data_IF_103480323555
#
_entry.id   IF_103480323555
#
_cell.length_a   1.000
_cell.length_b   1.000
_cell.length_c   1.000
_cell.angle_alpha   90.00
_cell.angle_beta   90.00
_cell.angle_gamma   90.00
#
_symmetry.space_group_name_H-M   'P 1'
#
loop_
_entity.id
_entity.type
_entity.pdbx_description
1 polymer ?
#
# COMPACT_ATOMS: atom_id res chain seq x y z
N UNK A 1 18.41 0.86 17.54
CA UNK A 1 18.04 -0.54 17.98
C UNK A 1 19.21 -1.13 18.17
N UNK A 2 20.55 -1.44 17.60
CA UNK A 2 21.83 -2.01 17.14
C UNK A 2 22.38 -2.31 18.70
N UNK A 3 22.25 -0.89 19.85
CA UNK A 3 22.94 -1.87 21.22
C UNK A 3 21.92 -2.49 21.87
N UNK A 4 20.43 -2.15 22.02
CA UNK A 4 19.43 -3.25 22.54
C UNK A 4 19.92 -4.73 21.88
N UNK A 5 19.78 -4.41 20.81
CA UNK A 5 19.82 -6.22 20.03
C UNK A 5 20.99 -6.82 20.49
N UNK A 6 22.16 -6.35 20.71
CA UNK A 6 23.88 -6.69 20.56
C UNK A 6 24.01 -8.37 21.12
N UNK A 7 23.25 -8.34 22.37
CA UNK A 7 23.10 -9.73 23.04
C UNK A 7 22.19 -10.82 22.58
N UNK A 8 21.29 -10.71 21.30
CA UNK A 8 20.70 -11.38 20.35
C UNK A 8 21.40 -11.79 19.30
N UNK A 9 22.21 -11.13 19.41
CA UNK A 9 23.53 -11.51 17.73
C UNK A 9 24.44 -12.54 18.13
N UNK A 10 24.67 -12.33 19.42
CA UNK A 10 25.51 -13.55 19.91
C UNK A 10 25.08 -14.87 20.28
N UNK A 11 23.73 -14.58 20.56
CA UNK A 11 22.79 -15.83 20.89
C UNK A 11 22.38 -16.67 19.34
N UNK A 12 21.95 -15.58 18.97
CA UNK A 12 21.75 -16.34 17.03
C UNK A 12 22.96 -17.22 16.92
N UNK A 13 24.35 -16.99 16.91
CA UNK A 13 25.11 -17.12 16.17
C UNK A 13 26.18 -18.44 16.83
N UNK A 14 25.81 -18.67 18.42
CA UNK A 14 26.35 -19.39 19.25
C UNK A 14 25.68 -20.46 19.84
N UNK A 15 24.45 -19.72 19.98
CA UNK A 15 22.83 -20.28 20.58
C UNK A 15 23.18 -20.35 21.90
N UNK A 16 22.37 -20.50 22.53
CA UNK A 16 22.05 -20.05 24.05
C UNK A 16 20.92 -21.22 24.46
N UNK A 17 21.58 -22.01 25.77
CA UNK A 17 20.80 -22.98 26.41
C UNK A 17 19.33 -22.27 27.08
N UNK A 18 18.07 -22.85 26.37
CA UNK A 18 17.13 -23.15 26.89
C UNK A 18 16.14 -24.19 27.49
N UNK A 19 15.02 -23.94 28.75
CA UNK A 19 14.55 -24.89 29.28
C UNK A 19 12.99 -24.91 28.16
N UNK A 20 13.03 -26.19 27.70
CA UNK A 20 11.66 -26.16 27.18
C UNK A 20 10.58 -26.49 28.00
N UNK A 21 9.30 -26.61 27.22
CA UNK A 21 7.94 -26.51 28.16
C UNK A 21 7.91 -27.82 29.26
N UNK A 22 8.57 -29.18 28.39
CA UNK A 22 9.07 -30.38 28.52
C UNK A 22 9.89 -30.57 30.04
N UNK A 23 10.39 -29.82 30.22
CA UNK A 23 12.05 -29.44 31.40
C UNK A 23 13.25 -30.23 30.63
N UNK A 24 13.31 -30.35 29.27
CA UNK A 24 14.44 -30.38 29.05
C UNK A 24 15.18 -29.13 28.56
N UNK A 25 16.41 -29.45 28.53
CA UNK A 25 17.35 -28.41 27.91
C UNK A 25 18.23 -28.47 26.65
N UNK A 26 17.72 -27.02 25.92
CA UNK A 26 18.04 -27.02 24.52
C UNK A 26 18.73 -26.13 24.48
N UNK A 27 19.51 -26.42 23.35
CA UNK A 27 20.30 -25.30 22.67
C UNK A 27 19.89 -24.23 21.05
N UNK A 28 19.21 -23.00 21.90
CA UNK A 28 18.31 -22.58 21.21
C UNK A 28 19.31 -21.51 20.23
N UNK A 29 18.79 -21.39 18.83
CA UNK A 29 19.77 -19.91 18.11
C UNK A 29 18.07 -19.01 17.91
N UNK A 30 17.88 -18.22 18.46
CA UNK A 30 17.07 -17.11 18.49
C UNK A 30 17.13 -16.40 16.90
N UNK A 31 16.34 -16.47 16.19
CA UNK A 31 16.68 -15.28 14.99
C UNK A 31 15.91 -14.31 15.50
N UNK A 32 16.20 -13.13 15.85
CA UNK A 32 14.87 -12.02 15.53
C UNK A 32 14.48 -11.58 14.25
N UNK A 33 13.23 -12.25 13.77
CA UNK A 33 12.42 -11.68 13.02
C UNK A 33 11.54 -10.58 13.56
N UNK A 34 12.05 -9.50 12.85
CA UNK A 34 10.69 -8.16 12.81
C UNK A 34 9.60 -8.66 12.14
N UNK A 35 8.46 -9.04 12.77
CA UNK A 35 6.97 -9.01 12.07
C UNK A 35 6.94 -7.54 12.15
N UNK A 36 6.32 -6.69 10.80
CA UNK A 36 5.92 -5.19 10.80
C UNK A 36 4.27 -5.60 11.08
N UNK A 37 3.86 -5.50 12.39
CA UNK A 37 2.15 -5.69 12.17
C UNK A 37 1.15 -4.32 12.45
N UNK A 38 1.67 -4.15 11.21
CA UNK A 38 0.59 -2.42 11.51
C UNK A 38 -0.54 -2.69 10.01
N UNK A 39 -0.96 -4.03 9.85
CA UNK A 39 -2.25 -4.18 9.28
C UNK A 39 -2.46 -5.50 10.21
N UNK A 40 -2.65 -5.90 11.32
CA UNK A 40 -3.22 -7.02 11.98
C UNK A 40 -4.64 -7.14 11.45
N UNK A 41 -5.45 -6.30 11.16
CA UNK A 41 -6.79 -6.62 10.34
C UNK A 41 -6.69 -7.49 8.95
N UNK A 42 -5.43 -7.71 8.25
CA UNK A 42 -5.12 -9.10 6.95
C UNK A 42 -4.24 -9.91 7.34
N UNK A 43 -4.09 -10.62 8.21
CA UNK A 43 -3.52 -12.03 8.78
C UNK A 43 -4.24 -12.93 7.70
N UNK A 44 -3.70 -13.88 7.41
CA UNK A 44 -4.37 -15.46 6.72
C UNK A 44 -5.64 -15.97 7.61
N UNK A 45 -5.54 -16.13 8.88
CA UNK A 45 -6.51 -16.21 9.58
C UNK A 45 -7.38 -15.37 9.98
N UNK A 46 -7.11 -13.91 9.87
CA UNK A 46 -8.44 -12.96 10.21
C UNK A 46 -9.19 -13.12 8.85
N UNK A 47 -8.69 -13.09 7.78
CA UNK A 47 -9.73 -13.22 6.08
C UNK A 47 -9.67 -14.76 6.27
N UNK A 48 -9.59 -15.85 6.75
CA UNK A 48 -10.41 -17.26 7.18
C UNK A 48 -11.73 -16.87 7.69
N UNK A 49 -11.19 -16.05 9.21
CA UNK A 49 -12.36 -15.85 9.65
C UNK A 49 -13.62 -15.24 9.49
N UNK A 50 -13.49 -14.30 8.84
CA UNK A 50 -14.18 -13.31 7.76
C UNK A 50 -15.18 -14.03 6.70
N UNK A 51 -14.50 -15.32 5.69
CA UNK A 51 -15.14 -15.62 4.61
C UNK A 51 -16.02 -16.93 5.85
N UNK A 52 -15.33 -17.47 6.67
CA UNK A 52 -16.02 -18.49 7.41
C UNK A 52 -17.73 -17.54 8.44
N UNK A 53 -17.32 -16.37 8.92
CA UNK A 53 -18.38 -16.00 9.65
C UNK A 53 -19.50 -15.29 8.53
N UNK A 54 -19.00 -14.73 8.05
CA UNK A 54 -20.29 -14.34 6.40
C UNK A 54 -20.59 -15.72 5.87
N UNK A 55 -19.83 -16.83 5.29
CA UNK A 55 -20.81 -18.09 4.96
C UNK A 55 -21.78 -18.23 6.56
N UNK A 56 -21.49 -18.33 7.00
CA UNK A 56 -22.38 -18.84 8.46
C UNK A 56 -23.78 -17.82 8.53
N UNK A 57 -23.30 -16.76 8.45
CA UNK A 57 -24.17 -15.50 9.12
C UNK A 57 -25.39 -15.24 7.25
N UNK A 58 -24.74 -15.46 6.13
CA UNK A 58 -25.09 -15.09 4.84
C UNK A 58 -26.80 -16.20 4.62
N UNK A 59 -27.08 -15.81 3.98
CA UNK A 59 -28.52 -17.03 3.27
C UNK A 59 -28.34 -16.69 2.04
N UNK A 60 -27.64 -15.74 1.42
CA UNK A 60 -27.75 -16.01 -0.52
C UNK A 60 -26.25 -15.05 -0.83
N UNK A 61 -25.85 -15.28 -1.99
CA UNK A 61 -24.42 -15.42 -2.57
C UNK A 61 -24.40 -13.14 -2.45
N UNK A 62 -25.36 -12.75 -2.62
CA UNK A 62 -25.52 -11.26 -2.72
C UNK A 62 -25.23 -10.59 -1.12
N UNK A 63 -26.06 -11.69 -0.24
CA UNK A 63 -25.33 -11.08 1.31
C UNK A 63 -23.90 -11.52 1.73
N UNK A 64 -23.38 -12.72 1.21
CA UNK A 64 -21.99 -13.02 1.16
C UNK A 64 -21.00 -12.04 1.19
N UNK A 65 -21.58 -11.59 -0.55
CA UNK A 65 -20.48 -10.52 -0.83
C UNK A 65 -20.59 -9.58 -0.53
N UNK A 66 -21.79 -8.89 0.38
CA UNK A 66 -21.75 -7.89 0.86
C UNK A 66 -21.18 -7.59 2.26
N UNK A 67 -21.32 -8.90 2.95
CA UNK A 67 -20.92 -8.56 4.59
C UNK A 67 -19.13 -9.08 4.26
N UNK A 68 -18.56 -10.06 3.28
CA UNK A 68 -16.97 -10.13 2.68
C UNK A 68 -16.59 -8.59 2.73
N UNK A 69 -17.59 -7.85 1.61
CA UNK A 69 -17.23 -6.69 1.20
C UNK A 69 -16.82 -5.62 2.38
N UNK A 70 -18.06 -5.80 3.29
CA UNK A 70 -17.70 -4.43 4.32
C UNK A 70 -16.25 -4.82 5.28
N UNK A 71 -15.78 -6.08 5.46
CA UNK A 71 -14.08 -6.00 5.94
C UNK A 71 -13.62 -6.04 5.15
N UNK A 72 -13.65 -5.53 3.65
CA UNK A 72 -12.97 -5.31 3.07
C UNK A 72 -12.03 -6.88 2.38
N UNK A 73 -12.72 -7.66 2.37
CA UNK A 73 -12.70 -9.56 1.81
C UNK A 73 -13.05 -9.64 0.90
N UNK A 74 -12.74 -10.18 -0.75
CA UNK A 74 -13.15 -10.24 -2.00
C UNK A 74 -14.40 -11.27 -0.99
N UNK A 75 -15.74 -10.39 -1.82
CA UNK A 75 -16.76 -11.80 -1.99
C UNK A 75 -17.15 -12.76 -2.81
N UNK A 76 -15.94 -13.00 -3.68
CA UNK A 76 -16.14 -13.78 -4.81
C UNK A 76 -15.52 -15.38 -4.60
N UNK A 77 -14.61 -15.50 -3.44
CA UNK A 77 -13.88 -16.56 -2.97
C UNK A 77 -14.41 -16.94 -1.85
N UNK A 78 -14.76 -18.19 -2.02
CA UNK A 78 -15.39 -18.79 -0.72
C UNK A 78 -14.88 -19.67 -0.33
N UNK A 79 -13.36 -20.24 -0.88
CA UNK A 79 -12.86 -21.30 -0.33
C UNK A 79 -11.49 -20.63 -1.29
N UNK A 80 -10.45 -19.78 -0.19
CA UNK A 80 -8.99 -19.30 -1.00
C UNK A 80 -8.17 -20.61 -0.65
N UNK A 81 -7.61 -20.66 -2.35
CA UNK A 81 -6.93 -21.49 -2.38
C UNK A 81 -5.85 -22.32 -1.45
N UNK A 82 -5.01 -20.96 -1.01
CA UNK A 82 -4.32 -20.70 0.17
C UNK A 82 -4.37 -20.88 1.35
N UNK A 83 -5.66 -21.46 1.95
CA UNK A 83 -5.97 -22.19 3.03
C UNK A 83 -5.66 -23.20 4.03
N UNK A 84 -5.18 -23.91 3.03
CA UNK A 84 -4.58 -25.44 3.58
C UNK A 84 -2.79 -25.08 3.63
N UNK A 85 -2.45 -24.29 3.65
CA UNK A 85 -0.87 -23.50 3.53
C UNK A 85 -0.51 -23.37 4.99
N UNK A 86 -0.37 -24.13 5.69
CA UNK A 86 0.00 -23.36 7.00
C UNK A 86 1.12 -22.96 7.11
N UNK A 87 2.29 -22.84 6.87
CA UNK A 87 3.41 -21.94 5.93
C UNK A 87 3.58 -21.07 5.72
N UNK A 88 2.71 -20.66 4.87
CA UNK A 88 2.65 -19.68 4.03
C UNK A 88 1.68 -18.30 4.21
N UNK A 89 2.12 -17.49 4.16
CA UNK A 89 1.24 -16.07 4.38
C UNK A 89 0.93 -15.57 3.26
N UNK A 90 -0.24 -15.56 2.20
CA UNK A 90 -0.15 -15.32 1.21
C UNK A 90 -0.07 -13.57 0.72
N UNK A 91 -0.26 -12.91 2.10
CA UNK A 91 -0.20 -11.56 2.00
C UNK A 91 1.22 -10.83 1.37
N UNK A 92 1.96 -11.40 2.15
CA UNK A 92 3.34 -11.63 2.06
C UNK A 92 4.14 -11.93 0.62
N UNK A 93 2.93 -12.91 0.12
CA UNK A 93 3.25 -13.34 -1.67
C UNK A 93 3.04 -12.22 -2.37
N UNK A 94 2.16 -11.53 -2.30
CA UNK A 94 1.52 -10.22 -3.00
C UNK A 94 2.88 -9.38 -2.83
N UNK A 95 3.31 -9.45 -3.93
CA UNK A 95 4.73 -8.16 -4.35
C UNK A 95 3.53 -6.73 -4.47
N UNK A 96 4.44 -6.34 -4.19
CA UNK A 96 3.54 -4.73 -4.00
C UNK A 96 3.34 -4.14 -5.37
N UNK A 97 1.92 -4.07 -6.41
CA UNK A 97 2.00 -3.54 -7.39
C UNK A 97 2.01 -2.22 -7.90
N UNK A 98 2.56 -1.46 -9.19
CA UNK A 98 2.78 0.06 -8.70
C UNK A 98 1.61 0.48 -9.60
N UNK A 99 1.01 -0.46 -10.24
CA UNK A 99 -0.49 0.38 -10.72
C UNK A 99 -1.70 0.31 -10.17
N UNK A 100 -1.56 -0.88 -9.92
CA UNK A 100 -2.87 -1.16 -8.59
C UNK A 100 -3.07 -0.74 -7.36
N UNK A 101 -1.62 -0.63 -6.57
CA UNK A 101 -1.44 -0.09 -5.22
C UNK A 101 -1.39 1.21 -5.56
N UNK A 102 -0.23 1.85 -5.90
CA UNK A 102 0.62 2.98 -5.82
C UNK A 102 -0.29 3.97 -7.19
N UNK A 103 -0.98 3.62 -8.01
CA UNK A 103 -1.56 4.05 -9.23
C UNK A 103 -2.95 4.19 -9.03
N UNK A 104 -3.38 3.28 -9.13
CA UNK A 104 -4.97 2.78 -8.72
C UNK A 104 -5.41 3.02 -7.60
N UNK A 105 -5.09 2.50 -6.27
CA UNK A 105 -4.78 3.22 -5.22
C UNK A 105 -4.45 4.27 -4.66
N UNK A 106 -2.99 4.37 -4.37
CA UNK A 106 -2.69 5.83 -3.53
C UNK A 106 -3.05 7.33 -3.93
N UNK A 107 -3.07 6.99 -5.41
CA UNK A 107 -2.87 8.54 -6.50
C UNK A 107 -4.58 8.74 -6.67
N UNK A 108 -5.05 7.77 -6.74
CA UNK A 108 -6.91 8.05 -6.97
C UNK A 108 -7.20 8.46 -5.78
N UNK A 109 -6.40 8.41 -4.37
CA UNK A 109 -7.37 8.65 -3.20
C UNK A 109 -6.68 10.18 -3.28
N UNK A 110 -5.01 10.49 -3.61
CA UNK A 110 -4.55 11.78 -3.61
C UNK A 110 -5.11 12.46 -4.47
N UNK A 111 -5.78 12.12 -5.57
CA UNK A 111 -6.57 13.12 -6.53
C UNK A 111 -7.79 13.58 -5.83
N UNK A 112 -8.77 12.45 -5.10
CA UNK A 112 -10.06 12.80 -4.59
C UNK A 112 -9.89 13.96 -3.47
N UNK A 113 -8.68 13.82 -2.46
CA UNK A 113 -8.21 14.65 -1.61
C UNK A 113 -8.01 15.65 -2.02
N UNK A 114 -7.18 16.45 -3.08
CA UNK A 114 -6.62 17.33 -3.90
C UNK A 114 -8.16 18.10 -4.49
N UNK A 115 -9.15 17.20 -5.26
CA UNK A 115 -10.20 17.60 -5.74
C UNK A 115 -11.53 18.42 -4.37
N UNK A 116 -11.30 17.93 -3.08
CA UNK A 116 -12.01 18.63 -2.20
C UNK A 116 -11.34 19.69 -1.50
N UNK A 117 -10.19 19.97 -1.79
CA UNK A 117 -9.70 21.06 -1.43
C UNK A 117 -9.46 22.05 -2.28
N UNK A 118 -9.34 21.71 -3.59
CA UNK A 118 -9.41 23.04 -4.60
C UNK A 118 -10.73 22.99 -5.10
N UNK A 119 -12.13 21.79 -5.00
CA UNK A 119 -12.83 21.57 -6.23
C UNK A 119 -12.22 20.78 -7.63
N UNK A 120 -13.70 20.28 -7.72
CA UNK A 120 -13.02 19.70 -9.42
C UNK A 120 -13.02 20.60 -10.78
N UNK A 121 -13.94 21.39 -10.45
CA UNK A 121 -14.02 22.41 -11.40
C UNK A 121 -12.72 23.58 -11.34
N UNK A 122 -12.03 23.66 -10.58
CA UNK A 122 -10.77 24.73 -10.31
C UNK A 122 -9.82 23.45 -10.96
N UNK A 123 -9.69 22.16 -9.93
CA UNK A 123 -8.45 21.40 -10.56
C UNK A 123 -8.80 20.90 -12.23
N UNK A 124 -9.57 20.88 -12.81
CA UNK A 124 -9.96 20.92 -14.25
C UNK A 124 -9.25 21.58 -14.99
N UNK A 125 -9.63 23.57 -14.41
CA UNK A 125 -9.82 24.26 -15.17
C UNK A 125 -7.88 24.39 -14.72
N UNK A 126 -7.42 24.45 -14.24
CA UNK A 126 -5.93 24.02 -14.03
C UNK A 126 -5.57 22.94 -15.01
N UNK A 127 -5.02 22.17 -15.01
CA UNK A 127 -5.20 20.96 -15.95
C UNK A 127 -5.00 21.70 -17.35
N UNK A 128 -6.25 21.98 -17.57
CA UNK A 128 -6.65 22.95 -19.16
C UNK A 128 -5.68 23.80 -19.25
N UNK A 129 -4.93 24.45 -18.12
CA UNK A 129 -4.20 25.88 -18.80
C UNK A 129 -2.95 25.09 -18.30
N UNK A 130 -2.03 23.68 -18.19
CA UNK A 130 -1.01 23.61 -18.31
C UNK A 130 -0.36 23.58 -19.92
N UNK A 131 0.71 24.39 -20.47
CA UNK A 131 1.24 23.88 -21.31
C UNK A 131 1.90 22.74 -21.46
N UNK A 132 1.09 22.72 -23.45
CA UNK A 132 1.71 21.51 -23.95
C UNK A 132 3.82 20.89 -23.25
N UNK A 133 3.50 19.53 -23.36
CA UNK A 133 4.79 18.93 -22.99
C UNK A 133 5.32 17.80 -22.94
N UNK A 134 6.29 17.58 -23.61
CA UNK A 134 6.80 16.22 -24.21
C UNK A 134 6.73 14.93 -23.16
N UNK A 135 6.21 13.67 -23.59
CA UNK A 135 5.91 12.96 -22.54
C UNK A 135 4.35 13.06 -21.45
N UNK A 136 3.87 13.99 -21.47
CA UNK A 136 3.00 14.35 -20.79
C UNK A 136 0.92 14.76 -21.92
N UNK A 137 0.33 13.83 -21.05
CA UNK A 137 -0.98 13.62 -21.95
C UNK A 137 -1.52 15.01 -21.43
N UNK A 138 -2.18 15.51 -22.48
CA UNK A 138 -3.27 17.06 -22.62
C UNK A 138 -4.39 16.43 -22.12
N UNK A 139 -5.14 16.63 -21.11
CA UNK A 139 -6.54 16.42 -20.62
C UNK A 139 -7.27 17.20 -21.64
N UNK A 140 -7.78 17.27 -22.60
CA UNK A 140 -8.16 18.49 -23.14
C UNK A 140 -9.73 18.74 -22.54
N UNK A 141 -10.75 17.59 -22.36
CA UNK A 141 -11.61 17.56 -21.59
C UNK A 141 -11.08 17.30 -20.37
N UNK A 142 -11.95 17.43 -19.46
CA UNK A 142 -12.26 17.60 -17.80
C UNK A 142 -11.90 16.04 -17.08
N UNK A 143 -11.16 15.95 -16.25
CA UNK A 143 -10.49 14.98 -16.04
C UNK A 143 -11.72 14.34 -14.38
N UNK A 144 -12.89 15.34 -14.48
CA UNK A 144 -13.71 14.36 -14.13
C UNK A 144 -14.61 13.92 -14.24
N UNK A 145 -14.80 14.23 -15.41
CA UNK A 145 -15.46 13.76 -16.44
C UNK A 145 -15.14 12.51 -16.94
N UNK A 146 -14.31 11.88 -16.73
CA UNK A 146 -13.66 10.63 -16.92
C UNK A 146 -14.49 9.57 -16.06
N UNK A 147 -15.22 8.66 -16.89
CA UNK A 147 -16.13 7.68 -16.30
C UNK A 147 -15.11 6.53 -15.95
N UNK A 148 -14.25 5.91 -16.76
CA UNK A 148 -13.33 5.46 -16.86
C UNK A 148 -11.40 5.77 -17.09
N UNK A 149 -10.75 5.56 -16.19
CA UNK A 149 -9.67 5.98 -16.29
C UNK A 149 -8.48 4.61 -16.37
N UNK A 150 -8.11 4.70 -17.10
CA UNK A 150 -7.40 4.02 -17.50
C UNK A 150 -5.98 3.72 -16.58
N UNK A 151 -5.08 2.91 -16.34
CA UNK A 151 -3.29 3.04 -15.52
C UNK A 151 -2.77 3.94 -16.72
N UNK A 152 -2.66 4.26 -17.84
CA UNK A 152 -2.13 4.99 -18.54
C UNK A 152 -2.51 6.59 -18.07
N UNK A 153 -3.64 6.91 -18.43
CA UNK A 153 -3.97 7.73 -18.10
C UNK A 153 -4.01 8.55 -16.52
N UNK A 154 -3.84 7.76 -15.58
CA UNK A 154 -3.46 7.77 -14.25
C UNK A 154 -2.06 7.92 -13.98
N UNK A 155 -0.68 7.29 -14.61
CA UNK A 155 0.24 7.64 -14.87
C UNK A 155 0.42 9.60 -15.41
N UNK A 156 -0.38 9.60 -16.25
CA UNK A 156 -0.46 11.08 -16.66
C UNK A 156 -0.96 12.09 -16.09
N UNK A 157 -1.89 11.06 -15.13
CA UNK A 157 -2.78 12.38 -14.07
C UNK A 157 -1.10 12.87 -13.12
N UNK A 158 -0.76 11.69 -12.66
CA UNK A 158 0.41 12.14 -11.33
C UNK A 158 1.54 12.66 -11.94
N UNK A 159 1.82 12.48 -12.95
CA UNK A 159 3.10 14.01 -13.90
C UNK A 159 2.51 15.27 -13.76
N UNK A 160 1.76 15.19 -13.39
CA UNK A 160 0.73 16.84 -13.42
C UNK A 160 0.25 17.45 -12.44
N UNK A 161 0.03 16.61 -11.26
CA UNK A 161 -0.63 16.91 -10.58
C UNK A 161 0.04 17.84 -9.10
N UNK A 162 1.21 17.99 -8.97
CA UNK A 162 1.97 18.62 -8.21
C UNK A 162 1.91 20.09 -8.72
N UNK A 163 2.08 19.78 -10.14
CA UNK A 163 2.27 21.53 -11.02
C UNK A 163 0.76 22.54 -11.02
N UNK A 164 -0.20 21.63 -10.73
CA UNK A 164 -1.63 22.05 -10.41
C UNK A 164 -1.91 22.57 -9.27
N UNK A 165 -1.15 22.15 -8.23
CA UNK A 165 -1.03 22.08 -7.01
C UNK A 165 -0.27 23.19 -6.32
N UNK A 166 0.87 23.56 -6.99
CA UNK A 166 1.78 25.14 -6.64
C UNK A 166 1.14 26.03 -6.92
N UNK A 167 0.50 26.28 -7.95
CA UNK A 167 -0.03 27.42 -8.45
C UNK A 167 -1.49 28.18 -7.34
N UNK A 168 -1.62 27.49 -6.29
CA UNK A 168 -3.17 27.50 -5.68
C UNK A 168 -2.28 28.54 -3.69
N UNK A 169 -3.46 28.74 -3.02
CA UNK A 169 -3.66 29.12 -1.73
C UNK A 169 -3.63 27.65 -0.86
N UNK A 170 -3.00 26.49 -1.19
CA UNK A 170 -2.97 25.36 -1.00
C UNK A 170 -2.42 25.51 0.35
N UNK A 171 -2.49 24.51 1.61
CA UNK A 171 -1.59 24.47 2.55
C UNK A 171 -0.30 23.81 1.87
N UNK A 172 0.92 24.31 2.64
CA UNK A 172 2.11 23.73 1.96
C UNK A 172 2.17 22.79 2.83
N UNK A 173 1.61 22.40 4.03
CA UNK A 173 1.58 20.64 4.35
C UNK A 173 0.81 19.81 3.39
N UNK A 174 0.23 19.99 2.44
CA UNK A 174 -0.71 19.33 1.34
C UNK A 174 0.16 19.51 0.13
N UNK A 175 1.05 20.43 0.19
CA UNK A 175 1.84 20.43 -1.47
C UNK A 175 2.76 19.14 -0.84
N UNK A 176 3.62 19.30 0.53
CA UNK A 176 4.39 18.60 0.63
C UNK A 176 4.33 17.02 0.63
N UNK A 177 2.95 16.65 1.43
CA UNK A 177 2.37 15.58 1.29
C UNK A 177 2.55 14.82 0.15
N UNK A 178 1.94 15.41 -0.77
CA UNK A 178 1.48 14.66 -2.42
C UNK A 178 3.15 14.99 -3.09
N UNK A 179 3.64 15.75 -3.26
CA UNK A 179 5.33 16.18 -3.20
C UNK A 179 6.07 14.62 -3.09
N UNK A 180 5.86 14.54 -1.62
CA UNK A 180 5.98 13.21 -1.30
C UNK A 180 5.85 11.60 -1.42
N UNK A 181 4.48 11.88 -1.53
CA UNK A 181 3.91 10.68 -2.39
C UNK A 181 4.46 9.90 -3.42
N UNK A 182 4.40 11.56 -4.57
CA UNK A 182 4.64 11.70 -6.21
C UNK A 182 6.34 10.97 -5.90
N UNK A 183 7.38 11.26 -5.25
CA UNK A 183 8.33 10.73 -4.82
C UNK A 183 8.58 9.74 -4.82
N UNK A 184 8.10 9.01 -3.78
CA UNK A 184 8.17 7.85 -3.36
C UNK A 184 7.76 6.88 -4.39
N UNK A 185 6.48 7.47 -5.30
CA UNK A 185 5.90 6.42 -6.45
C UNK A 185 6.74 6.91 -7.48
N UNK A 186 7.77 7.64 -7.75
CA UNK A 186 8.53 7.46 -8.60
C UNK A 186 9.76 6.41 -8.43
N UNK A 187 10.11 6.61 -7.88
CA UNK A 187 11.42 5.46 -6.64
C UNK A 187 10.75 4.14 -6.94
N UNK A 188 9.53 3.69 -6.49
CA UNK A 188 9.30 2.52 -6.72
C UNK A 188 9.14 1.85 -8.19
N UNK A 189 9.04 2.66 -9.08
CA UNK A 189 9.20 2.57 -10.37
C UNK A 189 10.47 1.92 -10.95
N UNK A 190 11.63 2.42 -10.27
CA UNK A 190 12.86 1.60 -10.68
C UNK A 190 12.68 0.02 -10.60
N UNK A 191 13.48 -0.35 -11.71
CA UNK A 191 13.26 -2.08 -12.43
C UNK A 191 14.32 -2.55 -11.42
N UNK A 192 14.99 -1.97 -10.57
CA UNK A 192 15.88 -2.84 -9.60
C UNK A 192 16.11 -1.44 -8.20
N UNK A 193 16.70 -2.34 -6.82
CA UNK A 193 16.48 -1.40 -5.70
C UNK A 193 17.72 -2.12 -5.73
N UNK A 194 18.38 -0.87 -4.78
CA UNK A 194 19.40 -0.95 -3.92
C UNK A 194 19.65 -0.16 -2.62
N UNK A 195 20.57 -0.63 -1.77
CA UNK A 195 20.29 -0.28 -0.23
C UNK A 195 20.04 1.54 -0.36
N UNK A 196 21.23 2.24 -1.36
CA UNK A 196 20.66 3.21 -1.13
C UNK A 196 19.28 3.79 -2.13
N UNK A 197 18.44 3.55 -3.08
CA UNK A 197 16.83 3.80 -3.72
C UNK A 197 16.09 3.21 -2.53
N UNK A 198 16.65 2.19 -1.42
CA UNK A 198 15.24 1.68 -0.54
C UNK A 198 15.39 2.99 0.39
N UNK A 199 16.54 3.08 1.49
CA UNK A 199 16.63 4.58 1.90
C UNK A 199 16.49 5.58 1.64
N UNK A 200 16.44 5.89 0.19
CA UNK A 200 15.48 7.24 -0.61
C UNK A 200 14.25 7.42 -0.56
N UNK A 201 13.53 5.43 -0.99
CA UNK A 201 12.02 5.40 -0.69
C UNK A 201 11.41 6.23 0.53
N UNK A 202 12.06 5.47 1.85
CA UNK A 202 12.16 5.69 3.32
C UNK A 202 11.87 7.21 3.33
N UNK A 203 13.33 8.07 2.38
CA UNK A 203 13.50 9.31 3.49
C UNK A 203 12.31 9.69 2.96
N UNK A 204 11.84 9.56 1.09
CA UNK A 204 10.82 10.44 0.54
C UNK A 204 9.81 10.56 1.37
N UNK A 205 8.97 9.43 2.56
CA UNK A 205 8.12 9.39 3.72
C UNK A 205 7.83 10.20 4.81
N UNK A 206 9.44 10.49 5.33
CA UNK A 206 9.88 10.75 6.43
C UNK A 206 9.67 12.42 6.75
N UNK A 207 8.82 13.05 6.86
CA UNK A 207 8.25 14.23 6.60
C UNK A 207 7.91 15.23 7.70
#
# INVERSE_FOLDING_TARGET
MRHVFSPLISAGKEGIKMVSADGAVRCVFPILASYVADFPEQCMSWTLSVIESARSTSQSFAQYFETCMKQEVSGYVFEPFWKDLPLTDIHFSITPDILHQLYQGVLRHLITWCQQILTKDELDRRIRCLSESYGVCHFKNRVSALSQISGTERKHMGKILLGCLVSSNMPKTVIVAVRTILNFIYLAQYSTHDDESLDDMMKALDV
#
